data_IF_262294351349
#
_entry.id   IF_262294351349
#
_cell.length_a   1.000
_cell.length_b   1.000
_cell.length_c   1.000
_cell.angle_alpha   90.00
_cell.angle_beta   90.00
_cell.angle_gamma   90.00
#
_symmetry.space_group_name_H-M   'P 1'
#
loop_
_entity.id
_entity.type
_entity.pdbx_description
1 polymer ?
#
# COMPACT_ATOMS: atom_id res chain seq x y z
N UNK A 1 48.07 -44.19 -28.41
CA UNK A 1 48.28 -42.84 -27.57
C UNK A 1 47.24 -41.77 -28.70
N UNK A 2 47.01 -42.29 -29.58
CA UNK A 2 46.20 -41.49 -30.29
C UNK A 2 44.79 -41.54 -29.76
N UNK A 3 44.03 -42.95 -29.61
CA UNK A 3 42.71 -43.57 -29.24
C UNK A 3 42.05 -42.22 -28.27
N UNK A 4 43.01 -41.88 -27.04
CA UNK A 4 42.68 -41.33 -25.73
C UNK A 4 42.58 -39.88 -26.30
N UNK A 5 43.02 -39.38 -27.18
CA UNK A 5 43.05 -37.70 -27.85
C UNK A 5 41.52 -37.60 -27.95
N UNK A 6 41.40 -37.82 -29.11
CA UNK A 6 40.07 -38.17 -29.67
C UNK A 6 38.36 -38.40 -28.39
N UNK A 7 38.89 -39.65 -27.47
CA UNK A 7 37.77 -39.45 -26.65
C UNK A 7 38.11 -38.15 -25.46
N UNK A 8 38.62 -37.60 -25.30
CA UNK A 8 38.94 -36.21 -24.35
C UNK A 8 38.50 -35.45 -25.14
N UNK A 9 38.67 -34.93 -26.49
CA UNK A 9 38.16 -34.16 -27.01
C UNK A 9 36.70 -33.66 -27.12
N UNK A 10 35.92 -35.29 -27.51
CA UNK A 10 34.46 -35.20 -27.63
C UNK A 10 33.75 -35.12 -26.05
N UNK A 11 34.47 -35.72 -25.17
CA UNK A 11 33.60 -35.38 -23.93
C UNK A 11 34.27 -34.25 -23.32
N UNK A 12 35.18 -33.21 -23.49
CA UNK A 12 35.05 -32.09 -23.63
C UNK A 12 33.73 -30.93 -24.07
N UNK A 13 33.65 -31.60 -25.31
CA UNK A 13 32.56 -30.84 -26.46
C UNK A 13 31.48 -31.23 -25.79
N UNK A 14 31.06 -32.30 -25.20
CA UNK A 14 29.91 -32.51 -24.93
C UNK A 14 30.08 -31.72 -23.28
N UNK A 15 31.22 -31.86 -22.69
CA UNK A 15 30.59 -30.61 -21.13
C UNK A 15 30.70 -29.26 -21.67
N UNK A 16 31.30 -28.98 -22.48
CA UNK A 16 31.00 -27.30 -22.75
C UNK A 16 29.63 -27.38 -23.54
N UNK A 17 29.00 -28.03 -24.47
CA UNK A 17 27.54 -28.24 -24.20
C UNK A 17 26.70 -27.83 -23.70
N UNK A 18 26.93 -29.10 -22.25
CA UNK A 18 26.03 -29.08 -21.08
C UNK A 18 26.11 -27.96 -20.27
N UNK A 19 27.07 -27.25 -20.25
CA UNK A 19 27.27 -26.35 -19.70
C UNK A 19 26.51 -24.72 -20.08
N UNK A 20 26.39 -24.38 -21.27
CA UNK A 20 25.81 -24.02 -22.27
C UNK A 20 24.72 -23.94 -22.28
N UNK A 21 23.90 -25.20 -22.33
CA UNK A 21 23.12 -25.71 -21.90
C UNK A 21 22.04 -25.22 -20.82
N UNK A 22 22.93 -25.51 -20.01
CA UNK A 22 22.66 -25.40 -18.44
C UNK A 22 22.14 -23.60 -18.35
N UNK A 23 23.30 -23.02 -18.82
CA UNK A 23 23.93 -21.31 -18.37
C UNK A 23 22.30 -20.24 -19.73
N UNK A 24 21.99 -21.50 -21.05
CA UNK A 24 20.63 -21.05 -21.52
C UNK A 24 19.35 -21.14 -20.80
N UNK A 25 19.23 -22.77 -20.27
CA UNK A 25 17.84 -22.70 -19.52
C UNK A 25 17.87 -20.97 -18.52
N UNK A 26 18.95 -21.26 -17.40
CA UNK A 26 18.82 -20.22 -16.52
C UNK A 26 18.42 -18.44 -17.21
N UNK A 27 18.70 -18.17 -18.07
CA UNK A 27 18.67 -17.17 -19.45
C UNK A 27 17.06 -17.46 -19.18
N UNK A 28 17.24 -17.99 -19.89
CA UNK A 28 15.14 -18.48 -20.32
C UNK A 28 14.11 -18.00 -18.98
N UNK A 29 14.88 -19.46 -18.33
CA UNK A 29 14.28 -18.82 -16.74
C UNK A 29 14.17 -18.22 -16.26
N UNK A 30 15.05 -16.72 -16.28
CA UNK A 30 15.47 -15.31 -15.96
C UNK A 30 14.34 -14.57 -16.79
N UNK A 31 14.04 -14.82 -18.27
CA UNK A 31 13.62 -13.95 -19.15
C UNK A 31 12.19 -14.10 -19.01
N UNK A 32 11.54 -15.21 -18.88
CA UNK A 32 10.14 -15.58 -18.29
C UNK A 32 10.32 -14.91 -17.08
N UNK A 33 10.49 -15.13 -16.28
CA UNK A 33 10.06 -14.06 -14.60
C UNK A 33 9.72 -12.52 -15.12
N UNK A 34 11.26 -12.13 -15.64
CA UNK A 34 11.27 -10.79 -16.08
C UNK A 34 9.84 -10.16 -16.79
N UNK A 35 9.93 -11.36 -17.64
CA UNK A 35 8.09 -11.46 -18.45
C UNK A 35 7.21 -11.36 -18.12
N UNK A 36 6.83 -12.34 -17.30
CA UNK A 36 5.40 -12.00 -16.42
C UNK A 36 5.15 -10.98 -15.26
N UNK A 37 6.49 -10.58 -14.61
CA UNK A 37 6.67 -9.50 -13.18
C UNK A 37 6.20 -8.48 -13.91
N UNK A 38 7.15 -8.00 -15.88
CA UNK A 38 7.14 -6.76 -16.31
C UNK A 38 5.16 -6.62 -16.77
N UNK A 39 4.76 -7.38 -17.29
CA UNK A 39 2.92 -7.79 -17.69
C UNK A 39 2.11 -7.79 -16.70
N UNK A 40 2.69 -7.58 -15.54
CA UNK A 40 1.67 -7.78 -14.72
C UNK A 40 2.06 -6.15 -14.52
N UNK A 41 0.77 -5.71 -14.33
CA UNK A 41 0.53 -3.99 -14.20
C UNK A 41 0.36 -3.79 -12.35
N UNK A 42 0.85 -3.38 -11.53
CA UNK A 42 0.36 -3.23 -10.02
C UNK A 42 -0.37 -2.26 -10.15
N UNK A 43 -1.54 -2.08 -10.50
CA UNK A 43 -2.68 -1.30 -10.47
C UNK A 43 -3.02 -1.53 -8.66
N UNK A 44 -2.39 -0.26 -8.17
CA UNK A 44 -2.90 -0.13 -7.01
C UNK A 44 -4.37 0.67 -7.24
N UNK A 45 -5.12 0.35 -7.50
CA UNK A 45 -6.31 0.47 -7.27
C UNK A 45 -6.93 0.33 -6.20
N UNK A 46 -6.87 1.54 -5.48
CA UNK A 46 -8.28 1.64 -3.82
C UNK A 46 -9.47 1.67 -4.44
N UNK A 47 -10.00 0.62 -4.68
CA UNK A 47 -11.60 0.64 -4.97
C UNK A 47 -12.28 1.68 -4.44
N UNK A 48 -12.95 2.50 -5.32
CA UNK A 48 -13.27 3.72 -4.48
C UNK A 48 -14.24 3.46 -3.23
N UNK A 49 -14.45 4.02 -1.97
CA UNK A 49 -14.81 3.55 -1.01
C UNK A 49 -16.35 3.82 -1.49
N UNK A 50 -17.17 3.11 -1.63
CA UNK A 50 -19.00 3.18 -1.78
C UNK A 50 -19.25 3.30 -0.63
N UNK A 51 -18.76 3.75 0.49
CA UNK A 51 -19.48 3.59 1.76
C UNK A 51 -20.67 4.96 1.63
N UNK A 52 -21.54 4.69 2.11
CA UNK A 52 -22.81 5.38 2.77
C UNK A 52 -22.87 6.49 3.71
N UNK A 53 -22.49 7.93 3.25
CA UNK A 53 -22.72 9.21 4.46
C UNK A 53 -24.04 8.68 5.30
N UNK A 54 -23.87 7.79 6.42
CA UNK A 54 -24.82 7.44 7.23
C UNK A 54 -25.25 8.58 8.60
N UNK A 55 -24.55 9.88 8.27
CA UNK A 55 -24.75 10.77 9.06
C UNK A 55 -25.67 11.95 8.18
N UNK A 56 -25.24 11.64 7.07
CA UNK A 56 -26.37 12.80 6.25
C UNK A 56 -27.33 12.44 5.76
N UNK A 57 -27.79 10.40 5.74
CA UNK A 57 -28.68 9.57 5.67
C UNK A 57 -29.94 10.46 6.67
N UNK A 58 -28.81 9.31 7.86
CA UNK A 58 -29.88 9.86 9.22
C UNK A 58 -30.67 10.74 9.80
N UNK A 59 -29.80 12.15 9.46
CA UNK A 59 -30.51 13.37 9.50
C UNK A 59 -31.26 13.68 8.07
N UNK A 60 -31.38 12.91 7.41
CA UNK A 60 -32.32 13.21 6.45
C UNK A 60 -33.95 12.13 6.94
N UNK A 61 -33.37 10.77 7.05
CA UNK A 61 -34.50 9.79 7.44
C UNK A 61 -35.12 9.73 9.05
N UNK A 62 -34.09 10.38 9.96
CA UNK A 62 -35.04 10.16 11.30
C UNK A 62 -33.83 11.23 11.87
N UNK A 63 -34.65 12.89 11.82
CA UNK A 63 -33.73 14.13 12.20
C UNK A 63 -33.86 13.62 14.04
N UNK A 64 -34.79 13.16 14.96
CA UNK A 64 -34.81 12.72 16.18
C UNK A 64 -33.59 12.23 16.32
N UNK A 65 -32.86 10.69 16.14
CA UNK A 65 -31.97 10.09 16.27
C UNK A 65 -30.79 10.84 15.83
N UNK A 66 -30.55 11.29 14.44
CA UNK A 66 -29.45 12.30 14.73
C UNK A 66 -29.20 13.83 15.85
N UNK A 67 -30.57 14.17 15.71
CA UNK A 67 -30.30 15.20 17.29
C UNK A 67 -29.81 14.40 18.48
N UNK A 68 -29.97 13.47 18.88
CA UNK A 68 -29.83 12.69 20.19
C UNK A 68 -28.00 11.76 19.90
N UNK A 69 -27.90 11.64 18.52
CA UNK A 69 -26.26 11.21 18.15
C UNK A 69 -25.88 12.16 18.42
N UNK A 70 -26.03 13.38 18.35
CA UNK A 70 -25.40 14.62 18.18
C UNK A 70 -24.77 15.33 19.67
N UNK A 71 -26.51 15.45 20.68
CA UNK A 71 -26.29 15.82 21.92
C UNK A 71 -25.33 14.72 22.90
N UNK A 72 -25.43 13.47 22.03
CA UNK A 72 -24.40 12.34 22.81
C UNK A 72 -22.86 12.93 22.63
N UNK A 73 -22.70 13.01 21.30
CA UNK A 73 -21.46 13.39 21.20
C UNK A 73 -21.02 14.64 21.83
N UNK A 74 -21.55 15.82 21.92
CA UNK A 74 -21.15 17.17 23.05
C UNK A 74 -20.80 16.85 23.88
N UNK A 75 -21.48 16.03 24.87
CA UNK A 75 -21.19 15.51 26.23
C UNK A 75 -19.47 14.93 26.55
N UNK A 76 -19.18 14.44 25.06
CA UNK A 76 -17.30 13.95 25.24
C UNK A 76 -16.54 15.16 25.57
N UNK A 77 -15.98 15.29 26.73
CA UNK A 77 -15.04 16.11 27.32
C UNK A 77 -13.50 16.28 26.74
N UNK A 78 -13.19 17.40 25.54
CA UNK A 78 -12.29 17.50 24.74
C UNK A 78 -12.48 16.76 23.26
N UNK A 79 -14.17 16.84 23.03
CA UNK A 79 -14.16 15.85 21.67
C UNK A 79 -14.60 17.16 20.62
N UNK A 80 -13.78 18.06 20.82
CA UNK A 80 -13.90 19.61 19.75
C UNK A 80 -11.95 20.12 19.87
N UNK A 81 -11.92 20.01 18.58
CA UNK A 81 -10.71 20.50 17.92
C UNK A 81 -9.48 19.16 17.67
N UNK A 82 -8.75 19.41 16.90
CA UNK A 82 -7.45 18.43 16.71
C UNK A 82 -5.59 18.89 17.19
N UNK A 83 -5.72 20.32 18.04
CA UNK A 83 -4.65 20.82 18.63
C UNK A 83 -5.23 21.15 19.83
N UNK A 84 -3.93 19.87 20.59
CA UNK A 84 -4.09 20.28 22.00
C UNK A 84 -3.08 20.77 22.89
N UNK A 85 -3.30 21.31 24.12
CA UNK A 85 -2.22 21.29 25.24
C UNK A 85 -2.51 20.63 26.42
N UNK A 86 -1.50 19.76 26.69
CA UNK A 86 -1.79 18.58 27.59
C UNK A 86 -0.74 19.20 29.02
N UNK A 87 -1.34 19.58 30.32
CA UNK A 87 -0.89 19.94 31.16
C UNK A 87 -0.93 18.74 32.44
N UNK A 88 -0.04 18.74 33.62
CA UNK A 88 -0.11 18.43 34.53
C UNK A 88 1.14 19.17 35.82
N UNK A 89 0.07 19.10 36.81
CA UNK A 89 1.21 20.24 37.48
C UNK A 89 2.40 19.20 37.86
N UNK A 90 3.93 20.50 37.84
CA UNK A 90 5.59 19.87 37.93
C UNK A 90 5.66 19.91 37.02
N UNK A 91 5.01 19.63 35.61
CA UNK A 91 5.83 19.10 34.31
C UNK A 91 5.19 20.24 32.87
N UNK A 92 6.65 20.38 32.35
CA UNK A 92 6.53 21.25 31.03
C UNK A 92 5.04 20.70 30.15
N UNK A 93 4.67 21.87 29.77
CA UNK A 93 3.41 21.35 28.35
C UNK A 93 3.71 20.46 27.54
N UNK A 94 2.94 19.72 27.15
CA UNK A 94 2.69 18.79 26.04
C UNK A 94 2.16 19.40 24.75
N UNK A 95 2.60 19.41 23.62
CA UNK A 95 1.08 19.78 22.71
C UNK A 95 1.01 18.88 20.98
N UNK A 96 -0.07 18.35 21.53
CA UNK A 96 -0.29 17.45 20.79
C UNK A 96 -1.36 17.47 19.10
N UNK A 97 -0.90 17.47 18.25
CA UNK A 97 -1.52 17.46 17.00
C UNK A 97 -2.03 16.37 16.36
N UNK A 98 -3.83 15.96 16.28
CA UNK A 98 -4.33 15.20 15.79
C UNK A 98 -4.32 14.97 14.61
N UNK A 99 -3.74 14.02 14.14
CA UNK A 99 -4.17 13.48 12.00
C UNK A 99 -5.29 12.68 12.39
N UNK A 100 -6.15 12.93 11.21
CA UNK A 100 -7.03 11.99 10.82
C UNK A 100 -6.73 11.27 9.90
N UNK A 101 -6.49 9.89 9.55
CA UNK A 101 -6.74 9.07 7.90
C UNK A 101 -7.79 9.23 7.74
N UNK A 102 -8.49 9.54 6.48
CA UNK A 102 -9.85 9.20 5.47
C UNK A 102 -9.32 9.18 4.42
N UNK A 103 -10.00 8.57 3.68
CA UNK A 103 -10.10 8.05 2.02
C UNK A 103 -10.59 8.61 1.04
N UNK A 104 -11.54 10.04 1.95
CA UNK A 104 -13.04 10.79 0.93
C UNK A 104 -12.02 11.40 -0.17
N UNK A 105 -12.16 11.62 -1.76
CA UNK A 105 -11.77 12.03 -2.45
C UNK A 105 -11.63 13.57 -2.39
N UNK A 106 -13.02 14.28 -1.22
CA UNK A 106 -13.11 15.59 -0.87
C UNK A 106 -11.64 16.23 -0.98
N UNK A 107 -11.44 15.78 0.02
CA UNK A 107 -10.09 16.34 0.94
C UNK A 107 -8.55 16.75 0.07
N UNK A 108 -8.50 16.09 -1.02
CA UNK A 108 -7.61 16.41 -1.95
C UNK A 108 -8.43 17.44 -3.07
N UNK A 109 -9.77 18.06 -2.95
CA UNK A 109 -9.96 18.95 -3.46
C UNK A 109 -9.69 19.93 -2.97
N UNK A 110 -7.99 20.48 -3.30
CA UNK A 110 -8.01 21.74 -2.18
C UNK A 110 -8.40 23.40 -3.79
N UNK A 111 -8.37 24.58 -2.74
CA UNK A 111 -8.12 25.57 -4.13
C UNK A 111 -6.82 25.88 -4.34
N UNK A 112 -7.09 26.98 -5.25
CA UNK A 112 -6.02 27.27 -5.96
C UNK A 112 -5.05 28.02 -5.27
N UNK A 113 -3.80 27.65 -5.05
CA UNK A 113 -2.71 28.18 -4.17
C UNK A 113 -2.34 27.52 -2.64
N UNK A 114 -3.02 26.44 -2.03
CA UNK A 114 -2.64 25.56 -1.33
C UNK A 114 -1.61 24.63 -1.68
#
# INVERSE_FOLDING_TARGET
MIRSIFAGTILQRAQTAALWLLAALHVLLLASVCLVITSLAARAETPACTGRDLIAEMKANDPAAYRQVVAEGEKIPNGRGIFWKIEKAGLPPSYLLGTMHVTDPRVLKMPEGA
#
